data_IF_669499477838
#
_entry.id   IF_669499477838
#
_cell.length_a   1.000
_cell.length_b   1.000
_cell.length_c   1.000
_cell.angle_alpha   90.00
_cell.angle_beta   90.00
_cell.angle_gamma   90.00
#
_symmetry.space_group_name_H-M   'P 1'
#
loop_
_entity.id
_entity.type
_entity.pdbx_description
1 polymer ?
#
# COMPACT_ATOMS: atom_id res chain seq x y z
N UNK A 1 -5.97 -6.55 -11.43
CA UNK A 1 -5.97 -7.71 -10.85
C UNK A 1 -6.75 -9.10 -11.15
N UNK A 2 -7.96 -8.42 -11.76
CA UNK A 2 -8.68 -9.85 -12.36
C UNK A 2 -9.23 -10.58 -10.97
N UNK A 3 -9.53 -10.52 -10.01
CA UNK A 3 -10.01 -10.85 -8.52
C UNK A 3 -11.32 -10.31 -8.36
N UNK A 4 -12.43 -11.17 -8.07
CA UNK A 4 -13.63 -11.03 -7.82
C UNK A 4 -13.80 -11.16 -5.78
N UNK A 5 -14.97 -10.97 -5.60
CA UNK A 5 -15.18 -10.91 -4.09
C UNK A 5 -15.02 -12.52 -3.59
N UNK A 6 -15.92 -12.88 -4.45
CA UNK A 6 -15.74 -14.46 -4.21
C UNK A 6 -14.75 -15.29 -3.96
N UNK A 7 -13.65 -14.81 -4.85
CA UNK A 7 -11.87 -14.86 -4.71
C UNK A 7 -11.28 -14.87 -3.31
N UNK A 8 -11.80 -13.91 -2.39
CA UNK A 8 -11.91 -13.54 -1.20
C UNK A 8 -12.02 -14.45 -0.30
N UNK A 9 -13.73 -14.72 -0.33
CA UNK A 9 -14.60 -15.04 0.24
C UNK A 9 -13.82 -16.90 0.83
N UNK A 10 -13.64 -17.36 -0.61
CA UNK A 10 -13.31 -18.85 -0.77
C UNK A 10 -11.87 -19.17 -0.08
N UNK A 11 -11.44 -17.73 -0.14
CA UNK A 11 -9.51 -17.94 0.92
C UNK A 11 -9.94 -17.92 2.34
N UNK A 12 -11.15 -17.20 2.94
CA UNK A 12 -11.53 -17.25 4.49
C UNK A 12 -11.52 -15.71 4.62
N UNK A 13 -11.61 -15.24 3.69
CA UNK A 13 -11.77 -13.70 3.96
C UNK A 13 -12.65 -12.95 4.32
N UNK A 14 -13.25 -12.22 4.80
CA UNK A 14 -14.15 -11.16 5.28
C UNK A 14 -13.96 -10.14 4.25
N UNK A 15 -15.01 -9.75 3.10
CA UNK A 15 -14.88 -8.98 2.45
C UNK A 15 -16.07 -7.84 3.30
N UNK A 16 -15.26 -6.76 3.65
CA UNK A 16 -15.78 -5.55 4.30
C UNK A 16 -17.21 -4.95 3.73
N UNK A 17 -18.24 -4.23 4.21
CA UNK A 17 -19.65 -3.95 3.66
C UNK A 17 -19.34 -2.26 2.89
N UNK A 18 -18.55 -1.44 3.44
CA UNK A 18 -17.85 -0.47 2.84
C UNK A 18 -16.20 -0.37 3.23
N UNK A 19 -15.80 0.79 2.60
CA UNK A 19 -14.42 1.31 2.64
C UNK A 19 -14.35 1.89 4.41
N UNK A 20 -15.50 2.52 4.54
CA UNK A 20 -15.36 2.95 5.99
C UNK A 20 -15.72 2.44 6.98
N UNK A 21 -16.18 0.59 7.08
CA UNK A 21 -16.41 0.18 7.91
C UNK A 21 -14.74 -0.69 7.95
N UNK A 22 -13.88 -0.69 6.48
CA UNK A 22 -12.68 -1.55 6.50
C UNK A 22 -11.66 -0.50 7.64
N UNK A 23 -11.86 0.65 7.01
CA UNK A 23 -11.38 1.83 7.91
C UNK A 23 -11.24 1.79 9.45
N UNK A 24 -12.55 1.72 10.16
CA UNK A 24 -12.88 2.10 11.15
C UNK A 24 -12.54 0.70 11.91
N UNK A 25 -12.54 -0.59 11.47
CA UNK A 25 -12.69 -1.93 11.90
C UNK A 25 -11.14 -2.17 11.91
N UNK A 26 -10.54 -1.96 10.45
CA UNK A 26 -9.07 -2.86 10.19
C UNK A 26 -7.73 -2.03 11.71
N UNK A 27 -7.09 -3.32 12.18
CA UNK A 27 -5.73 -2.56 12.98
C UNK A 27 -4.56 -2.12 11.90
N UNK A 28 -4.51 -3.04 10.86
CA UNK A 28 -3.14 -2.81 9.77
C UNK A 28 -4.42 -2.56 8.44
N UNK A 29 -4.05 -1.13 8.26
CA UNK A 29 -4.42 -1.21 6.46
C UNK A 29 -3.00 -1.58 5.61
N UNK A 30 -3.53 -2.35 4.25
CA UNK A 30 -2.17 -2.37 3.56
C UNK A 30 -2.95 -1.77 2.09
N UNK A 31 -1.87 -1.12 1.28
CA UNK A 31 -2.45 -0.35 0.22
C UNK A 31 -1.07 -0.31 -0.60
N UNK A 32 -1.63 -0.13 -1.82
CA UNK A 32 -0.18 -0.13 -2.97
C UNK A 32 0.08 1.63 -2.73
N UNK A 33 -0.38 2.35 -2.86
CA UNK A 33 -0.29 3.72 -2.92
C UNK A 33 -0.38 4.10 -2.07
N UNK A 34 0.32 5.60 -1.56
CA UNK A 34 -0.10 6.49 -0.40
C UNK A 34 -1.72 6.74 -0.36
N UNK A 35 -2.25 6.96 1.09
CA UNK A 35 -3.72 7.33 1.06
C UNK A 35 -4.04 8.58 0.47
N UNK A 36 -5.41 8.55 -0.05
CA UNK A 36 -5.82 10.26 -0.16
C UNK A 36 -5.61 10.50 0.86
N UNK A 37 -5.91 12.00 0.90
CA UNK A 37 -5.92 13.52 2.03
C UNK A 37 -7.37 12.79 2.94
N UNK A 38 -8.26 12.24 2.34
CA UNK A 38 -9.96 11.60 2.88
C UNK A 38 -9.60 10.15 3.46
N UNK A 39 -8.57 9.88 2.98
CA UNK A 39 -8.17 8.52 3.60
C UNK A 39 -7.28 8.66 5.01
N UNK A 40 -6.41 9.44 5.02
CA UNK A 40 -5.32 9.76 5.64
C UNK A 40 -6.09 10.58 7.15
N UNK A 41 -7.83 10.90 6.80
CA UNK A 41 -8.37 11.24 7.69
C UNK A 41 -9.11 10.21 8.45
N UNK A 42 -9.24 9.23 7.97
CA UNK A 42 -9.82 7.72 8.77
C UNK A 42 -9.28 7.05 8.92
N UNK A 43 -7.82 7.50 9.25
CA UNK A 43 -6.78 7.09 10.21
C UNK A 43 -7.13 7.47 11.93
N UNK A 44 -6.63 6.05 12.61
CA UNK A 44 -7.02 6.63 14.22
C UNK A 44 -5.41 6.09 14.67
N UNK A 45 -5.97 6.59 15.83
CA UNK A 45 -4.50 6.46 16.91
C UNK A 45 -4.21 4.71 17.06
N UNK A 46 -3.14 4.44 16.79
CA UNK A 46 -2.35 3.13 16.89
C UNK A 46 -2.49 2.11 15.82
N UNK A 47 -3.26 2.90 14.68
CA UNK A 47 -3.34 2.01 13.89
C UNK A 47 -2.60 1.80 12.42
N UNK A 48 -2.44 1.05 12.04
CA UNK A 48 -1.35 1.14 11.25
C UNK A 48 -1.12 1.18 9.67
N UNK A 49 -0.75 2.00 8.94
CA UNK A 49 -0.49 1.50 7.36
C UNK A 49 0.34 1.43 6.44
N UNK A 50 0.87 0.51 6.03
CA UNK A 50 1.47 -0.21 5.28
C UNK A 50 1.51 0.11 3.78
N UNK A 51 2.18 0.73 2.80
CA UNK A 51 2.05 1.62 1.52
C UNK A 51 3.12 2.30 0.86
N UNK A 52 3.35 1.81 -0.34
CA UNK A 52 4.26 3.21 -0.88
C UNK A 52 3.91 4.55 -0.59
N UNK A 53 4.83 5.36 0.08
CA UNK A 53 4.09 6.31 0.96
C UNK A 53 4.83 7.56 0.15
N UNK A 54 6.24 7.56 0.00
CA UNK A 54 7.08 8.43 -0.78
C UNK A 54 7.42 9.27 0.43
N UNK A 55 7.73 9.23 1.46
CA UNK A 55 7.67 10.47 2.36
C UNK A 55 8.04 11.95 2.38
N UNK A 56 9.38 11.82 1.26
CA UNK A 56 10.38 12.88 1.18
C UNK A 56 9.22 13.93 0.12
N UNK A 57 8.48 13.36 -0.57
CA UNK A 57 7.31 13.89 -1.95
C UNK A 57 5.92 14.21 -0.72
N UNK A 58 5.85 13.54 0.48
CA UNK A 58 4.65 13.68 0.97
C UNK A 58 4.57 14.00 2.33
N UNK A 59 5.55 15.41 2.34
CA UNK A 59 5.58 15.55 3.73
C UNK A 59 4.08 15.97 5.03
N UNK A 60 3.71 17.16 3.96
CA UNK A 60 2.36 17.38 4.40
C UNK A 60 1.36 16.08 5.38
N UNK A 61 1.18 14.95 3.76
CA UNK A 61 0.57 14.00 4.10
C UNK A 61 1.03 13.03 5.38
N UNK A 62 1.93 13.02 5.31
CA UNK A 62 3.02 12.32 6.37
C UNK A 62 2.74 13.00 7.85
N UNK A 63 2.76 14.37 8.00
CA UNK A 63 2.34 14.90 9.21
C UNK A 63 1.12 14.48 9.74
N UNK A 64 0.16 14.79 8.45
CA UNK A 64 -1.31 14.17 9.01
C UNK A 64 -1.47 13.06 9.57
N UNK A 65 -1.00 11.83 8.88
CA UNK A 65 -1.11 10.44 9.41
C UNK A 65 -0.39 10.59 10.85
N UNK A 66 0.75 11.17 11.04
CA UNK A 66 0.90 11.45 12.31
C UNK A 66 0.49 12.17 13.47
N UNK A 67 -0.28 12.83 13.13
CA UNK A 67 -1.35 13.92 13.83
C UNK A 67 -2.40 12.87 13.95
N UNK A 68 -2.55 12.08 13.33
CA UNK A 68 -3.94 10.78 13.47
C UNK A 68 -3.59 10.01 14.72
N UNK A 69 -2.38 10.12 14.83
CA UNK A 69 -1.43 8.94 15.87
C UNK A 69 -1.36 7.59 15.15
N UNK A 70 -1.27 7.75 13.85
CA UNK A 70 -1.20 6.32 12.85
C UNK A 70 0.04 6.20 13.22
N UNK A 71 0.65 4.56 13.17
CA UNK A 71 2.25 4.24 12.04
C UNK A 71 2.08 3.75 10.72
N UNK A 72 2.80 4.56 10.19
CA UNK A 72 2.90 4.34 8.67
C UNK A 72 4.78 3.48 8.36
N UNK A 73 4.46 2.31 8.03
CA UNK A 73 5.51 1.84 7.39
C UNK A 73 5.37 2.07 6.28
N UNK A 74 6.42 3.11 5.21
CA UNK A 74 6.93 3.37 4.17
C UNK A 74 7.27 1.89 2.96
N UNK A 75 7.13 1.63 2.03
CA UNK A 75 7.63 0.53 1.47
C UNK A 75 8.85 0.53 0.69
N UNK A 76 8.51 2.21 0.28
CA UNK A 76 9.64 2.81 -0.66
C UNK A 76 10.89 2.93 -0.19
N UNK A 77 10.97 2.86 1.43
CA UNK A 77 11.98 3.32 2.16
C UNK A 77 12.49 2.06 3.05
N UNK A 78 12.41 0.83 2.40
CA UNK A 78 12.67 -0.49 3.00
C UNK A 78 14.03 -0.50 2.21
N UNK A 79 15.28 -0.54 3.46
CA UNK A 79 16.79 -0.48 3.42
C UNK A 79 16.85 -1.88 1.89
N UNK A 80 17.80 -1.79 1.24
CA UNK A 80 18.38 -2.42 0.13
C UNK A 80 19.59 -3.48 1.10
N UNK A 81 19.19 -4.04 1.60
CA UNK A 81 20.06 -4.86 2.26
C UNK A 81 19.75 -6.69 2.12
N UNK A 82 20.77 -7.91 2.34
CA UNK A 82 20.51 -9.09 2.01
C UNK A 82 19.23 -9.62 3.19
N UNK A 83 18.90 -9.35 4.04
CA UNK A 83 17.97 -9.90 4.81
C UNK A 83 16.37 -8.79 4.50
N UNK A 84 16.67 -7.95 3.86
CA UNK A 84 15.01 -7.21 3.81
C UNK A 84 14.61 -7.57 1.77
N UNK A 85 15.71 -8.31 1.26
CA UNK A 85 15.51 -8.18 -0.28
C UNK A 85 13.80 -8.66 -0.21
N UNK A 86 13.22 -9.88 0.14
CA UNK A 86 12.29 -10.40 -0.03
C UNK A 86 10.65 -8.87 0.49
N UNK A 87 11.21 -8.35 0.88
CA UNK A 87 10.67 -7.35 1.40
C UNK A 87 10.68 -5.87 0.38
N UNK A 88 11.93 -5.75 -0.51
CA UNK A 88 11.92 -4.79 -1.85
C UNK A 88 10.80 -5.01 -2.64
N UNK A 89 9.52 -4.26 -2.97
CA UNK A 89 8.69 -4.06 -3.57
C UNK A 89 9.02 -3.28 -4.86
N UNK A 90 9.92 -2.42 -4.37
CA UNK A 90 10.49 -1.74 -6.12
C UNK A 90 10.86 -2.22 -6.86
N UNK A 91 11.91 -3.18 -6.56
CA UNK A 91 12.58 -4.44 -7.44
C UNK A 91 11.62 -5.20 -7.78
N UNK A 92 10.59 -5.70 -7.27
CA UNK A 92 9.08 -6.61 -8.02
C UNK A 92 9.00 -5.74 -9.21
N UNK A 93 8.40 -4.30 -9.00
CA UNK A 93 7.66 -3.49 -9.72
C UNK A 93 8.93 -3.34 -11.16
N UNK A 94 9.70 -3.03 -10.80
CA UNK A 94 11.16 -2.52 -11.50
C UNK A 94 10.85 -4.06 -12.63
N UNK A 95 11.03 -4.96 -11.99
CA UNK A 95 11.16 -6.40 -13.27
C UNK A 95 9.65 -6.17 -14.06
N UNK A 96 8.74 -5.68 -13.32
CA UNK A 96 7.63 -6.30 -14.46
C UNK A 96 7.78 -4.99 -15.53
N UNK A 97 7.93 -3.63 -14.96
CA UNK A 97 8.24 -2.80 -16.04
C UNK A 97 9.06 -3.02 -16.71
N UNK A 98 10.67 -3.54 -16.51
CA UNK A 98 11.41 -3.94 -17.62
C UNK A 98 10.38 -4.71 -19.02
N UNK A 99 9.87 -5.56 -18.43
CA UNK A 99 9.46 -6.83 -19.41
C UNK A 99 8.66 -5.87 -20.10
N UNK A 100 7.36 -5.18 -19.23
CA UNK A 100 6.42 -4.54 -20.41
C UNK A 100 6.97 -3.51 -21.57
N UNK A 101 8.34 -3.01 -21.07
CA UNK A 101 9.29 -1.88 -21.68
C UNK A 101 9.37 -2.96 -23.37
N UNK A 102 9.66 -3.75 -23.02
CA UNK A 102 10.04 -4.19 -24.08
C UNK A 102 8.56 -5.06 -25.06
N UNK A 103 7.82 -5.56 -24.45
CA UNK A 103 6.28 -5.95 -25.43
C UNK A 103 5.84 -4.47 -25.83
N UNK A 104 6.44 -3.44 -25.33
CA UNK A 104 5.81 -1.98 -25.88
C UNK A 104 6.16 -2.03 -27.32
N UNK A 105 7.82 -1.87 -26.64
CA UNK A 105 8.87 -1.60 -28.08
C UNK A 105 9.17 -2.42 -29.23
N UNK A 106 8.38 -3.90 -29.04
CA UNK A 106 7.91 -4.67 -30.02
C UNK A 106 6.96 -4.96 -30.95
N UNK A 107 5.96 -3.69 -30.15
CA UNK A 107 4.31 -3.94 -31.15
C UNK A 107 4.33 -2.80 -31.70
N UNK A 108 5.56 -1.20 -31.44
CA UNK A 108 5.75 -0.37 -32.60
C UNK A 108 6.74 -0.63 -33.65
#
# INVERSE_FOLDING_TARGET
>A
AGFNDDTYRDAGVTVAESADALWRDAEVVIKVREPSDEEAERLREGQTLIAFFWPAQNEALLEKCKAQGATVIAMDMVPRISRAQKMDALSSMANIAGYRAVIEAGNN
#
